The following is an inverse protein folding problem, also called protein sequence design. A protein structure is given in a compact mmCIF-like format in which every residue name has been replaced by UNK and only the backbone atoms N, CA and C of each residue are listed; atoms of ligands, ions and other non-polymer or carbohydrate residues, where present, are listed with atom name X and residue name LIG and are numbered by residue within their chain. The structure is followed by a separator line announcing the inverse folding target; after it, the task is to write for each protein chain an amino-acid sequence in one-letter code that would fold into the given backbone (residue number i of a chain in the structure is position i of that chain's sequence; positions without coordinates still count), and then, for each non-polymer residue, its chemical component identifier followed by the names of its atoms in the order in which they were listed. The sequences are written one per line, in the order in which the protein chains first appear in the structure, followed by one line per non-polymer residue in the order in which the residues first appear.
data_IF_745511784304
#
_entry.id   IF_745511784304
#
_cell.length_a   1.000
_cell.length_b   1.000
_cell.length_c   1.000
_cell.angle_alpha   90.00
_cell.angle_beta   90.00
_cell.angle_gamma   90.00
#
_symmetry.space_group_name_H-M   'P 1'
#
loop_
_entity.id
_entity.type
_entity.pdbx_description
1 polymer ?
#
# COMPACT_ATOMS: atom_id res chain seq x y z
N UNK A 1 -32.39 6.50 32.00
CA UNK A 1 -31.87 5.44 30.90
C UNK A 1 -31.54 6.70 29.66
N UNK A 2 -30.24 6.12 29.48
CA UNK A 2 -29.59 7.18 28.62
C UNK A 2 -29.69 6.36 27.24
N UNK A 3 -30.39 6.77 26.60
CA UNK A 3 -30.33 6.18 24.87
C UNK A 3 -28.84 6.42 24.56
N UNK A 4 -28.42 5.17 24.20
CA UNK A 4 -26.79 5.41 23.12
C UNK A 4 -27.47 5.42 22.12
N UNK A 5 -27.42 6.72 21.70
CA UNK A 5 -27.69 6.90 19.89
C UNK A 5 -26.90 6.23 19.06
N UNK A 6 -27.29 5.21 18.73
CA UNK A 6 -26.73 4.27 18.09
C UNK A 6 -25.79 5.27 16.88
N UNK A 7 -24.52 5.09 16.70
CA UNK A 7 -23.81 5.48 15.77
C UNK A 7 -24.00 5.95 14.45
N UNK A 8 -24.52 6.90 13.43
CA UNK A 8 -24.59 6.66 12.26
C UNK A 8 -23.70 5.97 11.54
N UNK A 9 -24.07 4.84 10.69
CA UNK A 9 -22.86 4.13 9.70
C UNK A 9 -23.45 4.69 8.36
N UNK A 10 -22.23 4.75 7.86
CA UNK A 10 -22.30 5.15 6.30
C UNK A 10 -21.58 4.69 5.27
N UNK A 11 -22.16 4.23 4.24
CA UNK A 11 -21.29 3.41 3.26
C UNK A 11 -21.34 4.09 1.97
N UNK A 12 -19.79 4.04 1.65
CA UNK A 12 -19.85 5.22 0.20
C UNK A 12 -18.87 4.19 -0.81
N UNK A 13 -20.00 3.67 -2.00
CA UNK A 13 -19.15 3.38 -3.12
C UNK A 13 -18.81 4.24 -4.22
N UNK A 14 -17.27 4.21 -4.39
CA UNK A 14 -16.72 5.70 -5.54
C UNK A 14 -16.23 4.83 -6.97
N UNK A 15 -16.87 5.71 -7.41
CA UNK A 15 -16.56 6.27 -9.39
C UNK A 15 -16.09 7.50 -9.49
N UNK A 16 -15.00 7.33 -10.48
CA UNK A 16 -14.52 8.57 -11.28
C UNK A 16 -15.63 10.08 -10.60
N UNK A 17 -16.65 10.00 -11.38
CA UNK A 17 -17.75 11.23 -11.62
C UNK A 17 -18.33 10.69 -11.11
N UNK A 18 -18.77 10.23 -9.82
CA UNK A 18 -20.02 10.21 -8.51
C UNK A 18 -19.14 8.78 -8.09
N UNK A 19 -20.43 9.27 -6.52
CA UNK A 19 -20.17 8.27 -5.47
C UNK A 19 -21.64 7.78 -5.15
N UNK A 20 -22.13 6.80 -4.62
CA UNK A 20 -23.37 6.57 -3.86
C UNK A 20 -23.03 6.26 -2.62
N UNK A 21 -23.92 6.92 -1.96
CA UNK A 21 -24.09 6.94 -0.33
C UNK A 21 -24.98 6.65 0.06
N UNK A 22 -25.33 5.27 1.37
CA UNK A 22 -26.09 4.56 2.00
C UNK A 22 -25.82 5.34 3.70
N UNK A 23 -26.78 5.80 4.00
CA UNK A 23 -26.85 6.18 5.41
C UNK A 23 -27.63 5.05 6.22
N UNK A 24 -27.25 5.00 7.12
CA UNK A 24 -28.16 3.85 7.91
C UNK A 24 -29.29 4.46 9.35
N UNK A 25 -29.36 5.47 9.67
CA UNK A 25 -29.94 6.76 10.12
C UNK A 25 -31.57 7.19 9.34
N UNK A 26 -31.33 7.38 7.95
CA UNK A 26 -32.16 7.28 7.15
C UNK A 26 -32.66 6.18 6.42
N UNK A 27 -31.88 5.32 6.38
CA UNK A 27 -31.84 4.14 5.54
C UNK A 27 -31.83 4.48 3.96
N UNK A 28 -31.91 5.42 3.68
CA UNK A 28 -31.53 6.32 2.12
C UNK A 28 -30.19 5.59 1.17
N UNK A 29 -30.34 6.28 -0.09
CA UNK A 29 -29.23 5.58 -0.91
C UNK A 29 -29.30 6.53 -1.84
N UNK A 30 -28.24 7.85 -1.96
CA UNK A 30 -27.96 8.79 -2.35
C UNK A 30 -27.11 8.88 -3.55
N UNK A 31 -27.11 9.48 -4.80
CA UNK A 31 -25.94 9.88 -5.64
C UNK A 31 -25.72 10.97 -5.49
N UNK A 32 -23.97 11.08 -5.51
CA UNK A 32 -23.74 13.07 -5.67
C UNK A 32 -22.14 12.80 -6.48
N UNK A 33 -21.96 13.79 -7.18
CA UNK A 33 -21.10 14.35 -7.52
C UNK A 33 -19.93 13.96 -6.73
N UNK A 34 -18.48 13.27 -7.82
CA UNK A 34 -17.45 13.06 -7.00
C UNK A 34 -16.32 14.34 -7.36
N UNK A 35 -16.94 15.28 -6.65
CA UNK A 35 -15.87 16.27 -6.24
C UNK A 35 -15.78 17.16 -4.72
N UNK A 36 -14.86 17.93 -4.60
CA UNK A 36 -15.21 18.68 -3.31
C UNK A 36 -15.83 19.23 -2.40
N UNK A 37 -16.73 20.09 -3.46
CA UNK A 37 -17.42 20.84 -3.37
C UNK A 37 -19.07 20.32 -3.05
N UNK A 38 -19.53 18.95 -3.36
CA UNK A 38 -20.64 18.22 -3.48
C UNK A 38 -20.40 17.45 -2.33
N UNK A 39 -19.16 16.89 -2.25
CA UNK A 39 -18.91 16.02 -1.23
C UNK A 39 -18.88 16.73 0.71
N UNK A 40 -18.35 17.87 0.54
CA UNK A 40 -18.48 18.88 1.67
C UNK A 40 -19.68 19.28 1.88
N UNK A 41 -20.60 19.66 1.25
CA UNK A 41 -21.89 19.69 1.11
C UNK A 41 -23.27 18.48 1.41
N UNK A 42 -22.34 17.46 1.66
CA UNK A 42 -23.41 16.31 1.55
C UNK A 42 -22.82 16.01 3.02
N UNK A 43 -21.06 15.77 3.44
CA UNK A 43 -20.89 15.72 4.64
C UNK A 43 -21.39 16.09 6.09
N UNK A 44 -21.66 17.66 5.69
CA UNK A 44 -22.21 18.41 6.87
C UNK A 44 -23.82 18.04 6.90
N UNK A 45 -24.48 17.51 6.00
CA UNK A 45 -25.81 16.62 6.09
C UNK A 45 -25.50 15.78 7.47
N UNK A 46 -24.38 15.36 7.50
CA UNK A 46 -24.39 14.07 8.29
C UNK A 46 -24.42 14.03 9.86
N UNK A 47 -24.93 13.51 10.66
CA UNK A 47 -24.33 13.23 12.21
C UNK A 47 -23.18 13.63 12.60
N UNK A 48 -22.75 14.24 13.72
CA UNK A 48 -21.77 14.34 14.05
C UNK A 48 -21.03 13.15 14.45
N UNK A 49 -19.14 12.39 14.13
CA UNK A 49 -18.93 11.59 14.53
C UNK A 49 -19.51 10.35 13.67
N UNK A 50 -20.06 10.37 12.63
CA UNK A 50 -20.59 8.88 11.90
C UNK A 50 -19.38 8.33 11.44
N UNK A 51 -19.55 7.06 11.65
CA UNK A 51 -18.85 5.78 11.00
C UNK A 51 -18.71 5.94 9.59
N UNK A 52 -17.59 6.17 8.59
CA UNK A 52 -17.63 6.22 7.36
C UNK A 52 -17.02 4.95 6.63
N UNK A 53 -17.18 3.90 6.06
CA UNK A 53 -16.81 2.66 5.45
C UNK A 53 -16.78 3.21 3.88
N UNK A 54 -15.34 3.25 3.58
CA UNK A 54 -15.66 3.43 2.20
C UNK A 54 -14.44 2.50 1.24
N UNK A 55 -14.96 1.65 -0.11
CA UNK A 55 -14.28 0.95 -0.30
C UNK A 55 -12.64 1.76 -0.90
N UNK A 56 -11.29 1.24 -1.09
CA UNK A 56 -10.17 1.95 -1.53
C UNK A 56 -10.46 1.72 -2.76
N UNK A 57 -10.21 2.43 -4.22
CA UNK A 57 -10.29 2.43 -5.64
C UNK A 57 -9.28 3.58 -6.07
N UNK A 58 -8.61 2.96 -6.60
CA UNK A 58 -7.66 3.89 -6.73
C UNK A 58 -7.33 5.18 -6.17
N UNK A 59 -7.26 6.26 -7.13
CA UNK A 59 -7.00 7.80 -6.38
C UNK A 59 -8.37 8.56 -5.79
N UNK A 60 -9.23 7.60 -6.50
CA UNK A 60 -10.89 8.53 -6.28
C UNK A 60 -11.36 8.36 -5.00
N UNK A 61 -11.46 7.76 -4.04
CA UNK A 61 -11.67 8.25 -2.64
C UNK A 61 -11.04 9.02 -1.67
N UNK A 62 -9.70 9.46 -2.10
CA UNK A 62 -9.06 10.22 -1.24
C UNK A 62 -9.81 11.58 -0.88
N UNK A 63 -10.32 11.81 -1.52
CA UNK A 63 -10.84 13.68 -1.57
C UNK A 63 -11.80 13.43 -0.07
N UNK A 64 -12.78 12.19 -0.41
CA UNK A 64 -13.67 11.51 0.58
C UNK A 64 -13.25 11.44 1.70
N UNK A 65 -12.09 10.23 1.95
CA UNK A 65 -11.80 10.48 3.48
C UNK A 65 -10.50 11.51 4.06
N UNK A 66 -10.05 12.28 2.82
CA UNK A 66 -9.80 13.55 3.58
C UNK A 66 -10.73 14.77 4.41
N UNK A 67 -11.66 14.88 3.33
CA UNK A 67 -12.75 15.57 3.89
C UNK A 67 -13.62 14.80 5.16
N UNK A 68 -13.72 13.69 4.81
CA UNK A 68 -14.58 13.10 5.90
C UNK A 68 -13.85 13.31 7.34
N UNK A 69 -12.35 12.81 7.36
CA UNK A 69 -11.60 12.83 8.18
C UNK A 69 -11.50 14.41 9.00
N UNK A 70 -11.26 15.42 8.11
CA UNK A 70 -11.21 16.86 8.55
C UNK A 70 -12.67 17.42 9.21
N UNK A 71 -13.69 17.04 8.88
CA UNK A 71 -15.10 16.89 9.50
C UNK A 71 -14.63 16.70 10.58
N UNK A 72 -14.34 15.47 11.15
CA UNK A 72 -14.82 14.93 12.35
C UNK A 72 -14.92 13.77 12.27
N UNK A 73 -15.22 13.18 11.05
CA UNK A 73 -15.91 11.67 11.14
C UNK A 73 -15.09 10.34 11.31
N UNK A 74 -15.37 9.49 11.75
CA UNK A 74 -14.76 8.08 11.90
C UNK A 74 -14.39 7.44 10.59
N UNK A 75 -13.46 7.83 9.80
CA UNK A 75 -13.33 7.00 8.41
C UNK A 75 -12.56 5.48 8.36
N UNK A 76 -13.11 4.61 7.55
CA UNK A 76 -12.16 3.09 7.49
C UNK A 76 -12.46 2.73 5.90
N UNK A 77 -11.51 3.21 5.45
CA UNK A 77 -11.06 2.71 4.47
C UNK A 77 -11.00 1.21 4.18
N UNK A 78 -11.87 0.15 3.13
CA UNK A 78 -12.13 -0.82 3.29
C UNK A 78 -11.50 -1.42 1.98
N UNK A 79 -10.61 -2.74 2.29
CA UNK A 79 -10.11 -3.39 1.18
C UNK A 79 -11.34 -4.08 0.47
N UNK A 80 -11.11 -3.83 -0.93
CA UNK A 80 -11.74 -4.43 -2.15
C UNK A 80 -11.86 -5.68 -1.58
N UNK A 81 -11.32 -6.65 -1.58
CA UNK A 81 -11.43 -8.40 -1.30
C UNK A 81 -12.10 -8.60 -0.20
N UNK A 82 -11.34 -8.02 0.80
CA UNK A 82 -12.50 -8.18 2.24
C UNK A 82 -13.90 -7.91 1.75
N UNK A 83 -14.42 -6.69 1.10
CA UNK A 83 -15.50 -6.87 0.93
C UNK A 83 -16.34 -7.77 0.11
N UNK A 84 -15.52 -8.00 -1.21
CA UNK A 84 -16.11 -8.99 -1.92
C UNK A 84 -16.12 -10.44 -1.43
N UNK A 85 -15.59 -10.95 -0.32
CA UNK A 85 -15.91 -12.23 0.53
C UNK A 85 -16.67 -11.81 1.31
N UNK A 86 -16.64 -10.92 1.77
CA UNK A 86 -17.89 -10.49 2.57
C UNK A 86 -19.65 -10.68 2.03
N UNK A 87 -19.25 -9.82 0.92
CA UNK A 87 -20.20 -10.36 0.25
C UNK A 87 -21.00 -12.11 -0.40
N UNK A 88 -20.05 -12.57 -0.34
CA UNK A 88 -19.77 -14.23 -0.66
C UNK A 88 -20.49 -14.59 0.32
N UNK A 89 -20.08 -14.01 1.63
CA UNK A 89 -20.42 -14.99 3.03
C UNK A 89 -21.70 -14.97 3.33
N UNK A 90 -21.94 -13.42 2.91
CA UNK A 90 -23.90 -13.37 3.02
C UNK A 90 -24.48 -13.93 1.73
N UNK A 91 -24.12 -14.41 1.27
CA UNK A 91 -24.81 -15.22 0.36
C UNK A 91 -25.43 -13.77 -0.99
N UNK A 92 -24.98 -12.72 -0.92
CA UNK A 92 -25.48 -11.41 -1.40
C UNK A 92 -25.13 -11.61 -3.19
N UNK A 93 -26.00 -11.79 -4.07
CA UNK A 93 -26.23 -12.00 -5.50
C UNK A 93 -25.83 -10.87 -6.14
N UNK A 94 -27.07 -9.84 -5.77
CA UNK A 94 -26.98 -8.38 -6.45
C UNK A 94 -25.40 -7.34 -5.97
N UNK A 95 -24.74 -7.19 -7.35
CA UNK A 95 -24.11 -6.29 -7.58
C UNK A 95 -24.37 -4.84 -8.32
N UNK A 96 -24.91 -3.64 -7.52
CA UNK A 96 -24.47 -2.64 -7.99
C UNK A 96 -24.69 -1.36 -7.24
N UNK A 97 -24.27 -0.09 -7.09
CA UNK A 97 -23.72 0.88 -7.12
C UNK A 97 -24.14 1.23 -5.14
N UNK A 98 -25.78 0.79 -5.38
CA UNK A 98 -26.65 0.85 -4.33
C UNK A 98 -26.50 -0.40 -3.41
N UNK A 99 -26.59 -1.54 -3.80
CA UNK A 99 -26.00 -2.87 -2.89
C UNK A 99 -24.72 -2.91 -2.49
N UNK A 100 -23.60 -2.04 -3.03
CA UNK A 100 -22.22 -1.77 -2.75
C UNK A 100 -22.53 -0.53 -1.47
N UNK A 101 -22.85 0.23 -1.95
CA UNK A 101 -22.76 1.16 -0.51
C UNK A 101 -23.72 0.65 0.91
N UNK A 102 -24.65 -0.01 0.64
CA UNK A 102 -25.12 -0.16 1.58
C UNK A 102 -24.29 -1.82 2.18
N UNK A 103 -23.75 -2.62 1.33
CA UNK A 103 -23.06 -3.46 1.60
C UNK A 103 -21.62 -3.49 2.76
N UNK A 104 -20.73 -1.86 2.23
CA UNK A 104 -20.26 -1.03 2.69
C UNK A 104 -20.69 -0.63 4.36
N UNK A 105 -21.66 -0.24 4.48
CA UNK A 105 -22.46 0.27 5.58
C UNK A 105 -22.58 -1.44 6.50
N UNK A 106 -23.15 -2.15 6.01
CA UNK A 106 -23.14 -3.37 7.01
C UNK A 106 -21.79 -4.34 7.35
N UNK A 107 -20.97 -4.22 6.28
CA UNK A 107 -19.46 -4.76 6.71
C UNK A 107 -19.28 -3.72 8.11
N UNK A 108 -19.07 -2.42 8.28
CA UNK A 108 -18.71 -1.51 8.91
C UNK A 108 -19.38 -1.69 10.02
N UNK A 109 -20.65 -1.87 10.26
CA UNK A 109 -21.57 -2.44 11.64
C UNK A 109 -20.92 -3.59 12.09
N UNK A 110 -20.83 -4.42 11.48
CA UNK A 110 -20.24 -6.26 11.97
C UNK A 110 -18.95 -5.93 12.06
N UNK A 111 -17.88 -5.38 11.68
CA UNK A 111 -16.41 -5.53 11.42
C UNK A 111 -16.07 -4.69 12.34
N UNK A 112 -16.26 -3.96 12.71
CA UNK A 112 -15.69 -2.22 13.05
C UNK A 112 -14.51 -2.78 14.19
N UNK A 113 -14.56 -3.55 15.08
CA UNK A 113 -13.79 -4.10 16.27
C UNK A 113 -12.21 -4.73 15.21
N UNK A 114 -12.80 -4.66 14.13
CA UNK A 114 -11.32 -5.34 13.62
C UNK A 114 -10.95 -4.36 12.39
N UNK A 115 -11.67 -3.35 12.38
CA UNK A 115 -10.78 -2.22 11.59
C UNK A 115 -10.18 -1.14 11.91
N UNK A 116 -9.06 -0.79 11.29
CA UNK A 116 -8.43 0.70 11.80
C UNK A 116 -9.20 2.05 11.50
N UNK A 117 -9.57 3.02 11.76
CA UNK A 117 -9.65 3.89 11.94
C UNK A 117 -8.58 5.06 10.83
N UNK A 118 -9.10 5.22 9.85
CA UNK A 118 -7.87 6.31 8.96
C UNK A 118 -7.61 7.90 9.40
N UNK A 119 -6.17 7.50 9.54
CA UNK A 119 -5.17 8.87 9.59
C UNK A 119 -5.16 9.10 8.55
N UNK A 120 -5.11 10.91 8.16
CA UNK A 120 -4.20 11.27 6.79
C UNK A 120 -2.46 10.96 7.25
N UNK A 121 -1.69 10.17 6.21
CA UNK A 121 -0.76 9.80 5.99
C UNK A 121 0.67 11.13 6.29
N UNK A 122 1.41 11.34 6.81
CA UNK A 122 2.56 12.26 7.17
C UNK A 122 2.62 12.76 5.22
N UNK A 123 2.60 14.42 4.30
CA UNK A 123 2.65 14.71 3.60
C UNK A 123 4.32 14.24 3.12
N UNK A 124 5.24 13.97 4.00
CA UNK A 124 6.72 13.21 3.83
C UNK A 124 6.29 12.07 2.84
N UNK A 125 5.34 11.23 3.95
CA UNK A 125 5.56 10.24 3.57
C UNK A 125 4.44 9.54 1.87
N UNK A 126 3.47 10.66 1.11
CA UNK A 126 3.37 10.90 0.43
C UNK A 126 4.15 10.84 -0.72
N UNK A 127 4.69 12.11 -0.50
CA UNK A 127 5.95 12.48 -1.74
C UNK A 127 6.92 11.73 -1.81
N UNK A 128 7.15 11.30 -0.93
CA UNK A 128 8.53 10.04 -1.09
C UNK A 128 7.86 8.88 -1.91
N UNK A 129 6.60 8.19 -1.36
CA UNK A 129 5.88 7.25 -1.99
C UNK A 129 5.74 7.85 -3.73
N UNK A 130 4.96 8.53 -3.50
CA UNK A 130 4.98 9.21 -5.24
C UNK A 130 6.63 8.74 -5.99
N UNK A 131 7.66 9.63 -5.66
CA UNK A 131 8.73 9.92 -5.99
C UNK A 131 9.28 8.60 -6.41
N UNK A 132 9.12 7.42 -5.74
CA UNK A 132 9.38 6.20 -5.82
C UNK A 132 9.25 5.15 -6.67
N UNK A 133 7.82 5.77 -6.82
CA UNK A 133 6.99 4.79 -8.01
C UNK A 133 6.94 5.59 -9.21
N UNK A 134 6.96 6.90 -9.63
CA UNK A 134 7.62 7.40 -10.86
C UNK A 134 8.94 7.23 -11.32
N UNK A 135 10.17 7.04 -10.06
CA UNK A 135 11.13 6.82 -10.20
C UNK A 135 10.83 5.25 -10.83
N UNK A 136 10.32 4.40 -10.67
CA UNK A 136 10.15 2.45 -11.46
C UNK A 136 9.44 2.71 -12.44
N UNK A 137 8.35 3.47 -12.64
CA UNK A 137 7.53 3.95 -13.92
C UNK A 137 8.99 4.34 -15.34
N UNK A 138 9.91 5.08 -14.54
CA UNK A 138 11.02 5.92 -15.53
C UNK A 138 11.56 4.31 -15.73
N UNK A 139 12.12 3.64 -15.05
CA UNK A 139 13.36 2.83 -15.14
C UNK A 139 12.44 1.81 -16.15
N UNK A 140 11.17 1.10 -15.70
CA UNK A 140 10.65 0.47 -16.35
C UNK A 140 10.33 0.75 -18.14
N UNK A 141 9.82 2.20 -18.33
CA UNK A 141 9.79 2.30 -19.59
C UNK A 141 10.74 2.32 -20.28
N UNK A 142 12.09 3.00 -19.57
CA UNK A 142 13.62 3.16 -20.21
C UNK A 142 13.81 2.06 -20.66
N UNK A 143 13.33 0.57 -19.55
CA UNK A 143 14.31 -0.75 -19.93
C UNK A 143 13.29 -1.33 -21.07
N UNK A 144 12.66 -0.84 -21.55
CA UNK A 144 10.74 -1.24 -22.52
C UNK A 144 11.73 -1.28 -23.93
N UNK A 145 12.12 0.58 -23.79
CA UNK A 145 12.69 1.18 -25.05
C UNK A 145 13.95 0.55 -25.56
N UNK A 146 14.79 0.46 -24.32
CA UNK A 146 16.28 -0.24 -24.65
C UNK A 146 16.23 -1.28 -25.40
N UNK A 147 15.18 -2.18 -24.64
CA UNK A 147 15.33 -3.32 -25.01
C UNK A 147 14.14 -3.62 -26.41
N UNK A 148 13.24 -2.50 -27.07
CA UNK A 148 13.00 -2.62 -28.65
C UNK A 148 13.94 -2.02 -29.44
N UNK A 149 14.78 -1.17 -29.20
CA UNK A 149 15.97 -0.55 -30.01
C UNK A 149 17.08 -1.16 -30.21
N UNK A 150 17.05 -2.20 -29.46
CA UNK A 150 18.31 -3.02 -29.16
C UNK A 150 18.98 -3.94 -30.90
N UNK A 151 18.42 -3.82 -31.32
CA UNK A 151 19.32 -4.29 -32.85
C UNK A 151 18.65 -3.68 -33.82
N UNK A 152 18.70 -2.33 -33.38
CA UNK A 152 18.13 -1.25 -34.59
C UNK A 152 19.24 -0.14 -35.07
N UNK A 153 19.51 -0.49 -35.96
CA UNK A 153 21.63 0.42 -36.55
C UNK A 153 21.38 1.75 -36.44
N UNK A 154 20.25 2.34 -36.79
CA UNK A 154 19.46 3.26 -37.46
C UNK A 154 19.04 4.23 -36.22
N UNK A 155 19.01 3.69 -34.67
CA UNK A 155 18.39 4.35 -33.67
C UNK A 155 19.44 4.73 -32.97
N UNK A 156 20.42 4.48 -32.99
CA UNK A 156 21.77 4.35 -32.12
C UNK A 156 22.13 5.63 -31.76
N UNK A 157 22.12 6.75 -32.52
CA UNK A 157 22.19 7.83 -31.56
C UNK A 157 21.12 8.46 -31.02
N UNK A 158 19.65 7.68 -31.37
CA UNK A 158 18.88 8.30 -30.45
C UNK A 158 18.59 7.57 -29.06
N UNK A 159 18.99 5.86 -28.99
CA UNK A 159 19.52 5.46 -27.97
C UNK A 159 20.60 6.21 -27.07
N UNK A 160 21.40 6.78 -27.65
CA UNK A 160 22.47 7.58 -26.71
C UNK A 160 21.70 8.70 -25.82
N UNK A 161 21.32 9.29 -26.89
CA UNK A 161 20.52 10.45 -26.43
C UNK A 161 19.37 10.32 -25.50
N UNK A 162 18.66 9.22 -25.58
CA UNK A 162 17.47 8.64 -24.51
C UNK A 162 17.73 8.30 -23.24
N UNK A 163 19.56 7.46 -23.54
CA UNK A 163 20.14 6.89 -22.17
C UNK A 163 20.76 8.09 -21.18
N UNK A 164 21.39 9.30 -22.36
CA UNK A 164 21.71 10.39 -21.51
C UNK A 164 20.82 11.04 -20.61
N UNK A 165 18.97 10.89 -21.71
CA UNK A 165 17.79 12.31 -20.31
C UNK A 165 17.33 11.35 -19.30
N UNK A 166 17.38 9.86 -19.39
CA UNK A 166 17.06 8.89 -18.29
C UNK A 166 18.01 9.01 -17.19
N UNK A 167 19.35 9.11 -17.61
CA UNK A 167 20.58 9.65 -16.66
C UNK A 167 20.25 10.61 -15.62
N UNK A 168 19.87 11.55 -16.42
CA UNK A 168 19.89 12.81 -15.88
C UNK A 168 18.51 13.19 -14.88
N UNK A 169 17.18 12.59 -15.56
CA UNK A 169 15.96 12.41 -14.45
C UNK A 169 16.04 11.56 -13.78
N UNK A 170 16.66 10.11 -13.90
CA UNK A 170 17.03 9.28 -12.40
C UNK A 170 17.51 10.21 -11.13
N UNK A 171 19.02 11.12 -12.00
CA UNK A 171 19.14 11.44 -10.92
C UNK A 171 18.87 12.45 -9.94
N UNK A 172 17.96 13.30 -10.90
CA UNK A 172 17.01 14.61 -10.66
C UNK A 172 16.00 13.77 -9.37
N UNK A 173 15.70 13.16 -9.22
CA UNK A 173 14.69 11.60 -8.52
C UNK A 173 15.18 11.67 -7.52
N UNK A 174 16.20 11.14 -7.55
CA UNK A 174 16.87 10.79 -6.30
C UNK A 174 17.88 11.86 -5.72
N UNK A 175 17.96 13.09 -6.36
CA UNK A 175 18.26 14.05 -5.31
C UNK A 175 16.64 14.86 -4.63
N UNK A 176 16.07 14.68 -5.43
CA UNK A 176 14.12 15.03 -4.70
C UNK A 176 14.17 14.29 -3.86
N UNK A 177 14.41 12.66 -3.89
CA UNK A 177 14.09 11.95 -2.87
C UNK A 177 15.02 12.19 -1.74
N UNK A 178 16.33 12.60 -1.43
CA UNK A 178 17.18 12.57 -0.35
C UNK A 178 16.86 14.27 0.33
N UNK A 179 16.76 15.11 -0.41
CA UNK A 179 15.88 16.30 -0.12
C UNK A 179 14.36 16.45 0.63
N UNK A 180 13.72 15.60 0.56
CA UNK A 180 12.18 15.32 1.45
C UNK A 180 12.91 14.49 2.58
N UNK A 181 13.30 13.49 2.20
CA UNK A 181 13.91 12.32 3.57
C UNK A 181 14.76 13.28 4.57
N UNK A 182 15.58 14.77 3.90
CA UNK A 182 16.04 15.36 4.61
C UNK A 182 14.77 16.16 6.11
N UNK A 183 13.73 16.66 4.42
CA UNK A 183 13.03 17.57 5.21
C UNK A 183 12.07 16.91 5.90
N UNK A 184 12.06 15.59 5.96
CA UNK A 184 11.08 15.08 7.14
C UNK A 184 11.47 14.27 8.10
N UNK A 185 12.97 14.54 8.46
CA UNK A 185 13.82 13.82 9.50
C UNK A 185 14.04 12.36 9.85
N UNK A 186 13.80 11.73 8.22
CA UNK A 186 14.21 10.27 8.37
C UNK A 186 14.98 9.87 8.25
N UNK A 187 16.46 10.57 8.02
CA UNK A 187 18.12 10.60 7.26
C UNK A 187 18.58 9.23 7.91
N UNK A 188 18.59 9.21 9.47
CA UNK A 188 18.76 8.11 10.39
C UNK A 188 18.26 6.90 10.38
N UNK A 189 16.95 7.24 10.35
CA UNK A 189 16.44 5.68 9.99
C UNK A 189 16.51 5.19 8.33
N UNK A 190 17.24 5.72 7.17
CA UNK A 190 17.59 5.86 6.06
C UNK A 190 18.90 5.24 6.59
N UNK A 191 19.80 5.41 7.10
CA UNK A 191 21.30 5.36 7.35
C UNK A 191 21.26 3.74 8.33
N UNK A 192 20.20 3.51 9.28
CA UNK A 192 20.10 2.01 9.70
C UNK A 192 19.74 1.20 8.78
N UNK A 193 18.64 1.70 8.01
CA UNK A 193 18.85 0.71 6.92
C UNK A 193 19.69 -0.11 6.14
N UNK A 194 20.55 1.00 5.89
CA UNK A 194 21.48 0.98 4.79
C UNK A 194 22.65 0.45 5.21
N UNK A 195 22.87 0.28 6.83
CA UNK A 195 23.75 -0.50 7.59
C UNK A 195 23.45 -2.51 7.85
N UNK A 196 22.19 -2.53 6.62
CA UNK A 196 21.66 -4.06 6.60
C UNK A 196 22.61 -4.23 5.07
N UNK A 197 23.45 -5.15 5.46
CA UNK A 197 24.23 -5.92 4.14
C UNK A 197 23.47 -5.94 3.16
N UNK A 198 23.67 -5.59 1.95
CA UNK A 198 22.60 -5.42 0.41
C UNK A 198 21.62 -4.42 0.20
N UNK A 199 21.21 -3.78 1.52
CA UNK A 199 20.70 -2.94 1.46
C UNK A 199 20.80 -1.30 0.91
N UNK A 200 20.25 -1.01 -0.23
CA UNK A 200 21.16 0.13 -0.79
C UNK A 200 20.16 1.60 -0.63
N UNK A 201 20.88 2.48 -1.05
CA UNK A 201 19.77 4.00 -0.49
C UNK A 201 18.13 3.92 -0.91
N UNK A 202 18.21 3.61 -2.23
CA UNK A 202 16.60 3.51 -2.56
C UNK A 202 15.74 2.41 -1.67
N UNK A 203 16.22 0.80 -1.45
CA UNK A 203 15.38 0.25 -0.44
C UNK A 203 15.57 0.86 1.01
N UNK A 204 16.92 1.17 1.48
CA UNK A 204 16.44 1.86 3.02
C UNK A 204 15.53 3.49 2.87
N UNK A 205 15.58 4.08 1.86
CA UNK A 205 14.39 5.20 1.54
C UNK A 205 13.10 4.74 1.75
N UNK A 206 12.40 3.47 1.06
CA UNK A 206 11.85 2.66 0.40
C UNK A 206 11.33 2.20 2.09
N UNK A 207 12.05 1.44 3.01
CA UNK A 207 11.42 1.10 3.95
C UNK A 207 11.44 1.94 5.01
N UNK A 208 12.21 3.19 4.97
CA UNK A 208 11.94 4.41 5.92
C UNK A 208 10.63 4.58 5.88
N UNK A 209 10.52 5.02 4.54
CA UNK A 209 9.44 5.72 4.32
C UNK A 209 8.01 4.75 4.78
N UNK A 210 7.83 3.77 4.63
CA UNK A 210 6.81 2.78 4.82
C UNK A 210 7.09 2.59 6.23
N UNK A 211 7.61 2.90 6.88
CA UNK A 211 7.81 2.85 8.43
C UNK A 211 6.95 4.51 9.25
N UNK A 212 7.00 5.03 8.22
CA UNK A 212 7.04 6.73 8.85
C UNK A 212 4.71 6.43 9.05
N UNK A 213 4.64 5.41 8.42
CA UNK A 213 3.16 5.23 7.68
C UNK A 213 2.36 4.96 9.34
N UNK A 214 2.94 4.42 10.02
CA UNK A 214 2.46 3.83 11.34
C UNK A 214 3.15 3.36 12.91
N UNK A 215 2.78 3.50 13.79
CA UNK A 215 3.53 2.57 14.64
C UNK A 215 3.39 1.02 15.03
N UNK A 216 4.38 0.34 14.59
CA UNK A 216 3.96 -1.30 14.45
C UNK A 216 4.56 -1.83 15.75
N UNK A 217 3.22 -2.15 16.42
CA UNK A 217 3.74 -2.96 17.70
C UNK A 217 5.03 -4.17 18.01
N UNK A 218 5.71 -4.59 16.58
CA UNK A 218 6.56 -5.57 15.98
C UNK A 218 7.46 -5.83 14.76
N UNK A 219 8.45 -6.59 14.59
CA UNK A 219 8.86 -6.41 13.10
C UNK A 219 7.70 -7.05 11.96
N UNK A 220 6.55 -8.14 12.98
CA UNK A 220 5.85 -9.34 11.76
C UNK A 220 4.73 -8.12 11.26
N UNK A 221 4.61 -7.14 12.26
CA UNK A 221 3.40 -6.39 12.08
C UNK A 221 3.48 -5.33 10.76
N UNK A 222 4.95 -5.01 10.99
CA UNK A 222 5.69 -4.01 9.67
C UNK A 222 6.17 -5.00 8.48
N UNK A 223 6.05 -6.37 8.81
CA UNK A 223 5.97 -7.46 7.40
C UNK A 223 5.08 -7.62 6.56
N UNK A 224 4.00 -7.40 7.55
CA UNK A 224 2.44 -7.68 7.01
C UNK A 224 1.91 -6.52 6.43
N UNK A 225 2.16 -5.60 6.81
CA UNK A 225 2.34 -3.70 6.28
C UNK A 225 2.87 -4.08 4.85
N UNK A 226 4.19 -4.63 4.77
CA UNK A 226 5.32 -4.57 3.36
C UNK A 226 3.75 -5.64 2.38
N UNK A 227 3.33 -6.24 2.83
CA UNK A 227 2.66 -7.73 2.36
C UNK A 227 3.86 -8.59 1.70
N UNK A 228 4.67 -8.74 2.57
CA UNK A 228 5.80 -9.99 3.05
C UNK A 228 5.50 -11.07 3.92
N UNK A 229 4.56 -11.27 4.34
CA UNK A 229 3.45 -11.94 4.99
C UNK A 229 3.33 -13.11 4.35
N UNK A 230 3.42 -14.42 4.56
CA UNK A 230 2.89 -15.67 4.20
C UNK A 230 1.45 -15.45 4.53
N UNK A 231 0.48 -16.45 3.29
CA UNK A 231 -1.23 -16.86 3.29
C UNK A 231 -0.21 -18.13 4.01
N UNK A 232 -1.78 -18.25 4.78
CA UNK A 232 -1.79 -19.97 5.38
C UNK A 232 -3.08 -20.55 5.67
N UNK A 233 -2.97 -21.83 4.68
CA UNK A 233 -4.42 -22.12 4.28
C UNK A 233 -4.08 -23.93 4.80
N UNK A 234 -3.97 -24.39 6.14
CA UNK A 234 -4.34 -25.68 6.39
C UNK A 234 -5.22 -26.03 7.13
N UNK A 235 -5.67 -27.09 6.09
CA UNK A 235 -6.76 -28.00 7.21
C UNK A 235 -6.60 -29.43 7.70
N UNK A 236 -6.95 -29.64 8.76
CA UNK A 236 -6.34 -30.62 9.74
C UNK A 236 -4.71 -31.41 9.26
N UNK A 237 -4.72 -31.99 8.92
CA UNK A 237 -3.19 -33.08 8.00
C UNK A 237 -2.73 -32.30 6.95
N UNK A 238 -3.57 -31.73 6.27
CA UNK A 238 -3.34 -31.17 5.05
C UNK A 238 -2.64 -29.32 5.27
N UNK A 239 -0.99 -29.76 5.01
CA UNK A 239 0.08 -27.79 4.09
C UNK A 239 -0.57 -27.75 3.22
N UNK A 240 -1.35 -26.75 3.09
CA UNK A 240 -1.36 -25.72 1.79
C UNK A 240 0.13 -24.99 1.60
N UNK A 241 -0.30 -24.72 0.50
CA UNK A 241 1.43 -23.85 -0.34
C UNK A 241 1.09 -22.30 0.13
N UNK A 242 2.76 -22.26 0.58
CA UNK A 242 2.23 -20.72 1.36
C UNK A 242 2.64 -20.02 -0.14
N UNK A 243 2.28 -18.42 0.05
CA UNK A 243 2.23 -17.08 -0.76
C UNK A 243 2.60 -16.51 -0.40
N UNK A 244 2.80 -15.15 -0.62
CA UNK A 244 2.87 -13.84 0.30
C UNK A 244 1.95 -13.21 0.06
N UNK A 245 1.53 -12.50 1.10
CA UNK A 245 -0.30 -11.71 0.78
C UNK A 245 -0.07 -10.82 -0.04
N UNK A 246 0.90 -9.87 -0.33
CA UNK A 246 1.09 -8.89 -1.53
C UNK A 246 0.08 -7.76 -1.14
N UNK A 247 0.07 -7.35 0.09
CA UNK A 247 -1.29 -6.64 0.37
C UNK A 247 -0.45 -5.12 0.78
N UNK A 248 0.69 -4.82 0.66
CA UNK A 248 1.50 -4.02 0.73
C UNK A 248 2.03 -3.42 -0.73
N UNK A 249 2.44 -2.20 -0.10
CA UNK A 249 3.66 -1.42 -1.45
C UNK A 249 4.30 -2.76 -2.70
N UNK A 250 3.78 -2.45 -3.81
CA UNK A 250 4.81 -3.48 -4.60
C UNK A 250 6.12 -2.83 -4.94
N UNK A 251 6.28 -1.73 -5.02
CA UNK A 251 7.55 -1.18 -5.72
C UNK A 251 8.51 -1.14 -4.38
N UNK A 252 8.50 -1.19 -2.93
CA UNK A 252 8.66 -1.46 -1.95
C UNK A 252 9.28 -3.13 -1.67
N UNK A 253 8.22 -3.96 -1.96
CA UNK A 253 8.38 -5.35 -1.81
C UNK A 253 9.19 -5.84 -3.11
N UNK A 254 9.59 -5.00 -4.74
CA UNK A 254 10.62 -4.85 -5.53
C UNK A 254 11.78 -4.84 -4.84
N UNK A 255 12.02 -3.56 -4.36
CA UNK A 255 13.17 -2.91 -3.70
C UNK A 255 13.76 -4.02 -3.00
N UNK A 256 13.07 -4.23 -1.93
CA UNK A 256 13.52 -5.54 -0.59
C UNK A 256 13.69 -6.37 -1.64
N UNK A 257 13.08 -7.46 -2.58
CA UNK A 257 13.76 -8.55 -3.37
C UNK A 257 15.61 -7.96 -3.69
N UNK A 258 15.52 -7.04 -4.86
CA UNK A 258 16.98 -6.41 -5.13
C UNK A 258 17.94 -6.36 -3.98
N UNK A 259 17.41 -6.12 -2.88
CA UNK A 259 18.21 -5.88 -1.79
C UNK A 259 18.27 -7.63 -1.39
N UNK A 260 17.83 -8.41 -1.29
CA UNK A 260 18.00 -9.73 -1.07
C UNK A 260 18.75 -10.60 -2.07
N UNK A 261 18.97 -10.06 -3.61
CA UNK A 261 20.13 -10.28 -4.62
C UNK A 261 21.02 -9.98 -4.24
N UNK A 262 21.34 -8.61 -4.11
CA UNK A 262 22.50 -8.16 -3.08
C UNK A 262 22.86 -8.85 -2.08
N UNK A 263 22.37 -9.26 -1.04
CA UNK A 263 22.90 -9.53 0.56
C UNK A 263 22.98 -11.31 0.07
N UNK A 264 22.97 -12.16 -0.72
CA UNK A 264 22.65 -13.28 -0.84
C UNK A 264 23.88 -14.08 -0.85
N UNK A 265 25.09 -12.61 -1.90
CA UNK A 265 26.31 -13.27 -1.69
C UNK A 265 27.53 -12.78 -0.86
N UNK A 266 26.53 -12.31 0.80
CA UNK A 266 27.42 -11.55 1.68
C UNK A 266 27.49 -12.57 2.54
N UNK A 267 28.76 -12.78 3.63
CA UNK A 267 28.98 -13.56 4.21
C UNK A 267 27.81 -14.00 5.47
N UNK A 268 27.10 -12.82 5.68
CA UNK A 268 26.10 -12.88 6.98
C UNK A 268 25.24 -13.78 6.23
N UNK A 269 24.52 -13.13 4.99
CA UNK A 269 23.05 -13.31 4.85
C UNK A 269 23.46 -14.88 3.32
N UNK A 270 24.69 -15.62 3.12
CA UNK A 270 24.79 -16.03 2.09
C UNK A 270 24.13 -17.65 3.16
N UNK A 271 24.78 -17.90 4.02
CA UNK A 271 24.31 -18.75 4.78
C UNK A 271 22.50 -19.22 4.92
N UNK A 272 22.04 -18.24 5.24
CA UNK A 272 20.41 -17.84 5.49
C UNK A 272 19.91 -18.57 3.72
N UNK A 273 20.36 -17.94 2.61
CA UNK A 273 20.13 -18.55 1.71
C UNK A 273 20.22 -19.62 1.39
N UNK A 274 21.41 -20.39 1.25
CA UNK A 274 21.89 -21.67 0.77
C UNK A 274 20.94 -22.65 2.06
N UNK A 275 20.31 -22.53 3.13
CA UNK A 275 19.67 -22.84 3.83
C UNK A 275 18.29 -23.18 3.24
N UNK A 276 17.58 -22.18 2.63
CA UNK A 276 16.25 -22.26 1.86
C UNK A 276 16.56 -22.77 0.54
N UNK A 277 18.06 -22.75 -0.44
CA UNK A 277 17.93 -23.74 -1.02
C UNK A 277 18.16 -25.34 -0.43
N UNK A 278 18.56 -25.95 0.24
CA UNK A 278 19.25 -26.86 0.67
C UNK A 278 17.56 -27.75 1.27
N UNK A 279 16.61 -26.68 1.56
CA UNK A 279 15.26 -27.04 1.84
C UNK A 279 14.07 -27.23 0.39
N UNK A 280 15.30 -27.54 -0.70
CA UNK A 280 14.34 -27.42 -2.21
C UNK A 280 13.80 -26.07 -2.61
N UNK A 281 13.75 -24.92 -2.00
CA UNK A 281 13.32 -23.86 -2.79
C UNK A 281 14.30 -23.61 -3.68
N UNK A 282 13.21 -23.17 -4.78
CA UNK A 282 13.95 -22.24 -5.98
C UNK A 282 14.91 -21.23 -5.48
N UNK A 283 15.89 -20.95 -6.44
CA UNK A 283 16.66 -19.61 -6.14
C UNK A 283 15.46 -18.32 -5.72
N UNK A 284 14.67 -18.11 -6.25
CA UNK A 284 13.36 -16.69 -6.71
C UNK A 284 12.99 -16.94 -5.19
N UNK A 285 12.74 -18.40 -4.66
CA UNK A 285 11.79 -18.75 -3.64
C UNK A 285 12.78 -18.01 -2.03
N UNK A 286 14.09 -18.51 -2.38
CA UNK A 286 14.87 -18.43 -1.33
C UNK A 286 15.17 -16.85 -1.31
N UNK A 287 15.17 -16.16 -2.72
CA UNK A 287 15.61 -14.79 -2.29
C UNK A 287 13.87 -13.62 -1.48
N UNK A 288 13.19 -14.64 -2.08
CA UNK A 288 11.38 -13.99 -1.55
C UNK A 288 11.47 -14.13 -0.17
N UNK A 289 11.80 -15.68 0.48
CA UNK A 289 11.59 -15.89 2.01
C UNK A 289 13.19 -14.98 2.52
N UNK A 290 13.88 -14.57 1.80
CA UNK A 290 15.16 -13.93 2.27
C UNK A 290 15.07 -12.16 3.01
N UNK A 291 14.17 -11.78 2.10
CA UNK A 291 13.99 -10.35 1.92
C UNK A 291 12.80 -9.71 3.12
N UNK A 292 11.72 -10.50 4.01
CA UNK A 292 11.60 -10.02 4.70
C UNK A 292 12.50 -9.99 6.17
N UNK A 293 13.57 -10.63 5.92
CA UNK A 293 14.87 -10.48 7.12
C UNK A 293 15.09 -9.15 7.46
N UNK A 294 15.19 -8.42 6.33
CA UNK A 294 16.03 -6.72 5.93
C UNK A 294 14.39 -6.07 7.28
N UNK A 295 13.49 -6.40 6.38
CA UNK A 295 11.98 -4.94 7.47
C UNK A 295 12.48 -5.81 9.03
N UNK A 296 12.86 -7.04 9.18
CA UNK A 296 12.64 -7.10 10.75
C UNK A 296 13.82 -6.89 11.63
N UNK A 297 14.61 -6.77 10.56
CA UNK A 297 16.16 -6.42 11.10
C UNK A 297 16.19 -5.13 11.35
N UNK A 298 15.51 -4.18 10.47
CA UNK A 298 15.34 -2.66 10.91
C UNK A 298 14.63 -2.22 11.44
N UNK A 299 13.31 -3.16 12.09
CA UNK A 299 12.39 -2.96 13.29
C UNK A 299 13.79 -3.08 14.93
N UNK A 300 14.20 -4.36 14.93
CA UNK A 300 15.30 -4.37 15.68
C UNK A 300 16.34 -2.81 16.14
N UNK A 301 17.05 -2.48 15.38
CA UNK A 301 17.66 -1.72 15.29
C UNK A 301 17.18 -0.50 15.61
N UNK A 302 15.84 0.09 15.62
CA UNK A 302 15.12 0.75 16.60
C UNK A 302 15.08 0.86 18.03
#
# INVERSE_FOLDING_TARGET
MTILTSQTVVGIDIAKAEIVVYRSDLQTTDTIKNDRTALKRWLKTLPAQSAIAVEATNIYHLDTVELAHAMGHQVYVVDAYRVSNYRRGIGQRAKNDPCDARLLARYLTNEQDGLRIWSPPPKAYTSLKSLLHRRATLIQNHAGLMLSWANEPLLKKVRIAQQKAFKQADQAIQKLLRKVSKEAGIEENIDRCKAIEGVGELTATGLATTFMRGDFANSDAFIAFLGMDLTVDDSGKKNGPRYLTKKGDPEVRRLAYNAAMAACRSARWKPFYESYLARGFSKTQALVALAPRFGCRFCVLR
#
